data_IF_864242545122
#
_entry.id   IF_864242545122
#
_cell.length_a   1.000
_cell.length_b   1.000
_cell.length_c   1.000
_cell.angle_alpha   90.00
_cell.angle_beta   90.00
_cell.angle_gamma   90.00
#
_symmetry.space_group_name_H-M   'P 1'
#
loop_
_entity.id
_entity.type
_entity.pdbx_description
1 polymer ?
#
# COMPACT_ATOMS: atom_id res chain seq x y z
N UNK A 1 -7.45 12.77 -6.36
CA UNK A 1 -7.55 10.88 -6.16
C UNK A 1 -8.34 10.30 -6.96
N UNK A 2 -9.27 10.03 -7.69
CA UNK A 2 -9.20 9.31 -8.56
C UNK A 2 -8.35 9.08 -9.84
N UNK A 3 -7.69 10.03 -10.25
CA UNK A 3 -6.64 10.03 -11.31
C UNK A 3 -5.37 9.51 -11.34
N UNK A 4 -5.00 9.32 -9.96
CA UNK A 4 -4.53 8.88 -8.94
C UNK A 4 -4.11 7.49 -9.18
N UNK A 5 -5.29 6.89 -8.57
CA UNK A 5 -5.92 5.65 -8.49
C UNK A 5 -5.66 4.56 -9.31
N UNK A 6 -6.18 5.32 -10.83
CA UNK A 6 -6.10 4.76 -12.07
C UNK A 6 -4.30 4.70 -12.40
N UNK A 7 -3.66 5.21 -12.60
CA UNK A 7 -1.97 4.86 -12.41
C UNK A 7 -1.42 3.95 -11.76
N UNK A 8 -2.22 3.76 -10.81
CA UNK A 8 -0.79 3.00 -9.79
C UNK A 8 -1.71 0.93 -9.65
N UNK A 9 -2.85 1.26 -10.10
CA UNK A 9 -3.42 -0.09 -9.97
C UNK A 9 -2.97 -1.49 -10.75
N UNK A 10 -1.65 -1.31 -11.31
CA UNK A 10 -1.22 -2.24 -11.68
C UNK A 10 -0.23 -2.50 -11.52
N UNK A 11 0.55 -2.32 -9.92
CA UNK A 11 1.67 -2.66 -9.38
C UNK A 11 1.48 -3.70 -8.47
N UNK A 12 0.22 -3.69 -7.89
CA UNK A 12 -0.30 -4.24 -6.61
C UNK A 12 -1.27 -5.58 -6.98
N UNK A 13 -1.91 -6.83 -6.41
CA UNK A 13 -2.91 -7.55 -7.31
C UNK A 13 -3.95 -7.50 -6.36
N UNK A 14 -3.29 -7.27 -5.10
CA UNK A 14 -5.00 -6.70 -3.87
C UNK A 14 -4.45 -5.90 -2.97
N UNK A 15 -5.23 -4.64 -2.73
CA UNK A 15 -5.17 -3.55 -1.92
C UNK A 15 -6.75 -3.70 -1.13
N UNK A 16 -6.11 -3.45 0.62
CA UNK A 16 -7.14 -3.29 1.11
C UNK A 16 -6.68 -2.12 2.10
N UNK A 17 -7.84 -1.63 2.81
CA UNK A 17 -8.07 -1.14 3.99
C UNK A 17 -8.88 -0.82 4.71
N UNK A 18 -8.98 -1.27 6.05
CA UNK A 18 -9.56 -1.91 6.90
C UNK A 18 -8.69 -1.32 8.55
N UNK A 19 -9.59 -1.15 9.56
CA UNK A 19 -9.93 -1.09 11.05
C UNK A 19 -10.96 0.21 11.32
N UNK A 20 -10.64 -0.07 12.32
CA UNK A 20 -11.73 1.18 12.77
C UNK A 20 -11.23 2.44 12.78
N UNK A 21 -12.08 3.86 12.49
CA UNK A 21 -11.45 5.26 12.58
C UNK A 21 -10.47 5.75 13.14
N UNK A 22 -9.49 6.25 13.12
CA UNK A 22 -8.23 7.03 13.72
C UNK A 22 -7.12 5.63 13.73
N UNK A 23 -7.86 4.22 13.71
CA UNK A 23 -6.31 3.10 13.37
C UNK A 23 -6.77 2.39 12.35
N UNK A 24 -6.71 2.92 11.00
CA UNK A 24 -7.10 2.23 9.64
C UNK A 24 -5.19 1.88 9.26
N UNK A 25 -5.57 0.71 8.91
CA UNK A 25 -4.61 -0.31 8.21
C UNK A 25 -4.78 -0.33 6.68
N UNK A 26 -3.26 -0.41 6.04
CA UNK A 26 -3.58 -0.59 4.60
C UNK A 26 -2.21 -1.73 4.40
N UNK A 27 -3.09 -3.06 3.45
CA UNK A 27 -2.33 -4.11 3.40
C UNK A 27 -2.38 -4.08 1.69
N UNK A 28 -1.66 -4.67 1.30
CA UNK A 28 -0.97 -4.56 -0.24
C UNK A 28 -0.42 -5.83 -0.81
N UNK A 29 -0.77 -6.69 -1.62
CA UNK A 29 -0.15 -7.82 -2.35
C UNK A 29 0.74 -7.39 -3.43
N UNK A 30 2.39 -7.29 -3.10
CA UNK A 30 3.56 -7.09 -4.45
C UNK A 30 3.47 -8.41 -5.02
N UNK A 31 3.93 -8.08 -6.58
CA UNK A 31 4.50 -9.14 -7.50
C UNK A 31 6.17 -9.57 -6.77
N UNK A 32 6.97 -8.03 -6.32
CA UNK A 32 8.35 -8.06 -5.95
C UNK A 32 8.84 -7.07 -4.56
N UNK A 33 9.64 -7.15 -4.11
CA UNK A 33 10.44 -6.31 -3.07
C UNK A 33 10.25 -4.66 -3.56
N UNK A 34 11.31 -4.68 -5.34
CA UNK A 34 11.66 -3.77 -5.47
C UNK A 34 10.55 -2.59 -6.26
N UNK A 35 9.33 -3.71 -6.66
CA UNK A 35 8.19 -2.90 -7.10
C UNK A 35 7.38 -1.77 -5.89
N UNK A 36 7.52 -2.75 -4.50
CA UNK A 36 6.99 -2.02 -3.60
C UNK A 36 7.78 -0.66 -3.07
N UNK A 37 9.32 -1.00 -2.98
CA UNK A 37 9.97 0.16 -2.62
C UNK A 37 10.30 1.30 -3.83
N UNK A 38 10.52 0.97 -5.07
CA UNK A 38 9.88 1.74 -6.08
C UNK A 38 8.77 2.79 -5.55
N UNK A 39 7.78 1.71 -5.68
CA UNK A 39 6.45 3.18 -5.22
C UNK A 39 6.43 3.49 -4.58
N UNK A 40 6.75 2.89 -2.79
CA UNK A 40 7.41 3.99 -2.20
C UNK A 40 8.04 4.90 -1.95
N UNK A 41 8.74 5.34 -2.65
CA UNK A 41 9.68 6.80 -3.00
C UNK A 41 8.52 7.77 -3.69
N UNK A 42 7.93 7.31 -4.48
CA UNK A 42 6.92 7.82 -5.37
C UNK A 42 5.76 8.43 -4.01
N UNK A 43 5.25 7.47 -3.20
CA UNK A 43 4.38 7.69 -2.26
C UNK A 43 4.26 8.46 -1.09
N UNK A 44 5.96 7.96 -0.50
CA UNK A 44 5.65 8.95 0.52
C UNK A 44 5.58 10.39 0.77
N UNK A 45 6.37 10.98 -0.38
CA UNK A 45 6.04 12.60 -0.23
C UNK A 45 4.73 12.97 -0.49
N UNK A 46 3.91 12.42 -1.33
CA UNK A 46 2.22 12.60 -0.92
C UNK A 46 1.53 12.42 -0.10
N UNK A 47 1.81 11.33 0.92
CA UNK A 47 1.09 11.22 2.39
C UNK A 47 1.93 12.19 3.08
N UNK A 48 2.97 12.59 2.77
CA UNK A 48 3.79 14.01 3.75
C UNK A 48 2.96 14.98 3.56
N UNK A 49 2.52 15.49 2.00
CA UNK A 49 1.92 16.23 1.84
C UNK A 49 0.22 16.44 2.34
N UNK A 50 0.04 15.38 2.51
CA UNK A 50 -1.23 15.05 2.74
C UNK A 50 -1.52 15.47 4.41
N UNK A 51 -0.67 15.35 4.86
CA UNK A 51 -0.60 15.30 6.72
C UNK A 51 -0.89 13.71 7.12
N UNK A 52 -0.75 12.65 6.82
CA UNK A 52 -0.62 11.55 6.65
C UNK A 52 0.75 10.76 7.48
N UNK A 53 0.51 10.77 8.51
CA UNK A 53 1.73 9.59 9.42
C UNK A 53 1.25 8.26 9.53
N UNK A 54 2.87 7.84 9.40
CA UNK A 54 2.07 6.23 9.64
C UNK A 54 2.73 6.27 11.43
N UNK A 55 2.28 5.08 11.66
CA UNK A 55 2.37 4.99 13.49
C UNK A 55 4.04 3.60 13.75
N UNK A 56 4.24 3.47 12.34
CA UNK A 56 5.31 2.68 12.45
C UNK A 56 5.95 2.03 10.94
N UNK A 57 7.10 1.39 11.28
CA UNK A 57 7.81 1.08 9.93
C UNK A 57 6.18 0.19 9.24
N UNK A 58 6.28 0.09 7.44
CA UNK A 58 5.62 -1.10 7.09
C UNK A 58 6.25 -3.17 6.98
N UNK A 59 5.38 -3.62 7.50
CA UNK A 59 5.61 -4.62 7.87
C UNK A 59 5.92 -5.28 6.74
N UNK A 60 6.39 -6.40 6.26
CA UNK A 60 6.87 -6.92 5.02
C UNK A 60 6.47 -8.50 5.16
N UNK A 61 5.77 -9.47 4.75
CA UNK A 61 6.28 -10.68 4.69
C UNK A 61 6.11 -11.36 2.76
N UNK A 62 6.70 -12.44 2.91
CA UNK A 62 6.93 -13.51 2.09
C UNK A 62 4.99 -13.97 1.68
N UNK A 63 4.52 -13.89 0.45
CA UNK A 63 3.04 -14.43 0.16
C UNK A 63 3.75 -16.19 -0.40
N UNK A 64 3.60 -16.74 0.59
CA UNK A 64 3.44 -18.41 0.15
C UNK A 64 2.35 -18.76 -0.88
N UNK A 65 1.13 -18.42 -0.79
CA UNK A 65 -0.20 -18.62 -1.15
C UNK A 65 -1.48 -17.73 -1.34
N UNK A 66 -2.00 -17.66 -2.19
CA UNK A 66 -3.30 -16.96 -2.41
C UNK A 66 -4.53 -17.68 -2.47
N UNK A 67 -5.55 -17.62 -1.80
CA UNK A 67 -6.75 -18.42 -1.61
C UNK A 67 -7.87 -17.22 -2.12
N UNK A 68 -8.78 -17.15 -3.07
CA UNK A 68 -9.86 -16.44 -3.34
C UNK A 68 -11.20 -16.96 -3.43
N UNK A 69 -11.89 -16.02 -3.23
CA UNK A 69 -13.45 -16.65 -3.22
C UNK A 69 -14.11 -17.41 -4.23
#
# INVERSE_FOLDING_TARGET
MRKLESFLRTVWTTHVCFGSDGNLRVSEIWDSREQFEAYGELLMPILADAGIEFSAEPEVFEVHSIVKR
#
